data_IF_641128498694
#
_entry.id   IF_641128498694
#
_cell.length_a   1.000
_cell.length_b   1.000
_cell.length_c   1.000
_cell.angle_alpha   90.00
_cell.angle_beta   90.00
_cell.angle_gamma   90.00
#
_symmetry.space_group_name_H-M   'P 1'
#
loop_
_entity.id
_entity.type
_entity.pdbx_description
1 polymer ?
#
# COMPACT_ATOMS: atom_id res chain seq x y z
N UNK A 1 -18.31 -5.33 10.74
CA UNK A 1 -16.97 -6.03 9.50
C UNK A 1 -16.95 -7.28 10.39
N UNK A 2 -17.48 -7.76 11.41
CA UNK A 2 -17.10 -9.20 12.07
C UNK A 2 -18.18 -10.19 10.88
N UNK A 3 -19.08 -9.72 10.63
CA UNK A 3 -19.91 -10.50 9.73
C UNK A 3 -19.21 -10.83 8.33
N UNK A 4 -18.62 -9.67 7.61
CA UNK A 4 -17.94 -9.53 6.45
C UNK A 4 -16.90 -10.57 6.36
N UNK A 5 -16.09 -10.56 6.81
CA UNK A 5 -14.98 -11.72 7.00
C UNK A 5 -15.01 -12.92 8.31
N UNK A 6 -16.33 -13.06 8.15
CA UNK A 6 -16.74 -14.36 8.73
C UNK A 6 -17.42 -15.31 7.47
N UNK A 7 -17.93 -14.29 6.39
CA UNK A 7 -19.07 -15.37 4.98
C UNK A 7 -18.22 -15.55 3.73
N UNK A 8 -18.67 -16.44 3.71
CA UNK A 8 -17.64 -16.73 2.42
C UNK A 8 -18.25 -16.57 1.16
N UNK A 9 -19.59 -15.92 0.56
CA UNK A 9 -20.46 -15.67 -0.23
C UNK A 9 -20.19 -14.46 -0.44
N UNK A 10 -19.27 -13.71 -0.09
CA UNK A 10 -19.40 -12.26 -0.56
C UNK A 10 -19.67 -11.28 -2.19
N UNK A 11 -20.22 -11.04 -2.67
CA UNK A 11 -20.58 -10.50 -3.75
C UNK A 11 -19.23 -9.60 -4.79
N UNK A 12 -18.84 -10.28 -5.41
CA UNK A 12 -17.64 -9.80 -6.02
C UNK A 12 -17.68 -8.39 -6.38
N UNK A 13 -18.86 -7.60 -6.93
CA UNK A 13 -19.01 -6.27 -6.74
C UNK A 13 -19.24 -5.26 -5.75
N UNK A 14 -19.34 -5.56 -4.34
CA UNK A 14 -19.45 -5.23 -3.29
C UNK A 14 -17.89 -5.10 -3.00
N UNK A 15 -17.10 -6.03 -2.73
CA UNK A 15 -15.81 -6.15 -2.45
C UNK A 15 -15.02 -5.75 -3.49
N UNK A 16 -15.01 -4.95 -4.40
CA UNK A 16 -14.50 -4.18 -5.99
C UNK A 16 -14.71 -2.92 -5.60
N UNK A 17 -15.75 -2.37 -5.06
CA UNK A 17 -16.14 -1.27 -4.80
C UNK A 17 -15.77 -0.98 -3.06
N UNK A 18 -15.19 -1.49 -2.63
CA UNK A 18 -14.25 -1.50 -1.66
C UNK A 18 -12.86 -1.34 -2.37
N UNK A 19 -11.91 -2.43 -2.72
CA UNK A 19 -10.87 -1.78 -3.38
C UNK A 19 -10.38 -0.63 -4.50
N UNK A 20 -11.40 -0.48 -4.94
CA UNK A 20 -11.80 1.09 -5.44
C UNK A 20 -11.75 1.80 -4.81
N UNK A 21 -12.53 1.61 -3.36
CA UNK A 21 -12.74 3.06 -2.82
C UNK A 21 -11.25 3.36 -1.79
N UNK A 22 -10.16 1.84 -1.58
CA UNK A 22 -8.77 2.17 -1.18
C UNK A 22 -8.37 3.02 -2.03
N UNK A 23 -8.33 2.85 -2.96
CA UNK A 23 -7.35 3.98 -4.17
C UNK A 23 -7.49 4.93 -4.24
N UNK A 24 -8.91 5.45 -3.99
CA UNK A 24 -9.20 7.08 -3.98
C UNK A 24 -8.72 7.56 -2.21
N UNK A 25 -7.34 7.46 -2.64
CA UNK A 25 -7.06 8.45 -1.43
C UNK A 25 -6.09 9.41 -1.94
N UNK A 26 -5.35 10.58 -0.86
CA UNK A 26 -4.83 11.54 -1.23
C UNK A 26 -2.93 10.96 -1.20
N UNK A 27 -2.56 9.63 -0.83
CA UNK A 27 -1.61 9.28 -1.25
C UNK A 27 -1.26 8.81 -2.40
N UNK A 28 -2.19 8.21 -2.99
CA UNK A 28 -2.08 7.93 -4.62
C UNK A 28 -1.83 9.27 -5.61
N UNK A 29 -2.80 10.79 -5.35
CA UNK A 29 -2.94 11.93 -5.93
C UNK A 29 -1.14 12.02 -5.57
N UNK A 30 -0.64 12.17 -4.56
CA UNK A 30 0.43 12.13 -3.86
C UNK A 30 1.76 11.73 -5.06
N UNK A 31 1.48 10.65 -4.52
CA UNK A 31 2.62 9.43 -5.49
C UNK A 31 2.65 9.81 -7.24
N UNK A 32 1.41 10.26 -7.62
CA UNK A 32 1.34 10.90 -9.01
C UNK A 32 2.11 11.99 -9.28
N UNK A 33 2.20 13.43 -8.03
CA UNK A 33 3.11 13.90 -8.08
C UNK A 33 4.26 14.41 -8.07
N UNK A 34 4.82 13.32 -7.79
CA UNK A 34 6.38 12.67 -7.95
C UNK A 34 6.93 12.30 -9.64
N UNK A 35 5.91 11.79 -10.04
CA UNK A 35 6.47 11.63 -11.61
C UNK A 35 5.80 12.95 -12.51
N UNK A 36 5.88 13.93 -12.36
CA UNK A 36 5.92 15.29 -12.49
C UNK A 36 7.05 15.44 -13.82
N UNK A 37 8.08 15.23 -12.78
CA UNK A 37 9.66 15.24 -14.01
C UNK A 37 9.48 14.46 -14.95
N UNK A 38 8.72 13.66 -15.22
CA UNK A 38 8.58 12.52 -16.62
C UNK A 38 7.61 13.42 -17.25
N UNK A 39 7.08 14.59 -17.02
CA UNK A 39 6.21 15.27 -18.20
C UNK A 39 5.31 14.10 -18.66
N UNK A 40 3.69 14.65 -19.08
CA UNK A 40 2.65 13.86 -18.64
C UNK A 40 2.64 12.58 -19.86
N UNK A 41 3.55 12.78 -20.72
CA UNK A 41 3.67 11.42 -21.76
C UNK A 41 3.99 10.39 -21.06
N UNK A 42 5.49 10.69 -20.77
CA UNK A 42 6.37 9.37 -19.43
C UNK A 42 5.55 8.83 -18.50
N UNK A 43 5.37 10.00 -17.60
CA UNK A 43 4.78 9.74 -16.77
C UNK A 43 3.55 9.14 -16.38
N UNK A 44 2.50 9.23 -17.20
CA UNK A 44 1.07 8.62 -18.00
C UNK A 44 1.51 7.12 -18.46
N UNK A 45 2.58 7.20 -18.76
CA UNK A 45 3.04 5.68 -19.41
C UNK A 45 3.64 4.61 -18.27
N UNK A 46 4.20 5.12 -17.63
CA UNK A 46 4.91 4.66 -16.20
C UNK A 46 3.89 4.37 -15.10
N UNK A 47 2.87 4.94 -15.39
CA UNK A 47 1.57 4.74 -14.36
C UNK A 47 1.15 3.62 -14.94
N UNK A 48 0.59 3.41 -16.28
CA UNK A 48 -0.17 2.34 -17.07
C UNK A 48 1.30 1.06 -16.98
N UNK A 49 2.51 0.84 -16.98
CA UNK A 49 3.41 -0.07 -17.39
C UNK A 49 3.39 -0.51 -15.70
N UNK A 50 3.37 0.71 -14.75
CA UNK A 50 3.42 -0.11 -13.23
C UNK A 50 2.49 -0.57 -12.36
N UNK A 51 0.79 -0.37 -12.97
CA UNK A 51 -0.01 -0.64 -12.47
C UNK A 51 -0.47 -1.96 -13.18
N UNK A 52 -0.22 -2.81 -14.38
CA UNK A 52 -0.67 -3.27 -15.09
C UNK A 52 0.59 -4.16 -14.50
N UNK A 53 1.84 -4.54 -14.18
CA UNK A 53 3.14 -5.08 -13.41
C UNK A 53 2.34 -5.37 -11.90
N UNK A 54 2.33 -4.47 -10.82
CA UNK A 54 1.78 -4.16 -9.80
C UNK A 54 0.22 -5.29 -9.82
N UNK A 55 -0.62 -5.19 -10.24
CA UNK A 55 -1.60 -5.59 -10.44
C UNK A 55 -1.80 -7.56 -10.54
N UNK A 56 -0.65 -7.31 -11.81
CA UNK A 56 -0.61 -9.23 -11.82
C UNK A 56 0.19 -9.52 -10.43
N UNK A 57 0.81 -8.81 -10.08
CA UNK A 57 1.29 -9.17 -8.74
C UNK A 57 0.37 -9.47 -7.42
N UNK A 58 -0.02 -8.42 -7.55
CA UNK A 58 -1.40 -8.43 -6.36
C UNK A 58 -2.32 -9.70 -6.65
N UNK A 59 -2.78 -9.62 -7.79
CA UNK A 59 -3.70 -10.62 -7.88
C UNK A 59 -3.20 -12.38 -7.53
N UNK A 60 -1.72 -12.48 -8.06
CA UNK A 60 -1.36 -13.45 -7.61
C UNK A 60 -1.13 -13.76 -6.40
N UNK A 61 -1.34 -12.76 -5.16
CA UNK A 61 -1.08 -12.86 -3.82
C UNK A 61 -2.82 -12.57 -3.51
N UNK A 62 -3.54 -12.16 -3.82
CA UNK A 62 -5.13 -12.21 -3.95
C UNK A 62 -5.69 -13.79 -4.47
N UNK A 63 -5.05 -14.39 -5.20
CA UNK A 63 -5.55 -15.43 -5.58
C UNK A 63 -5.47 -16.76 -4.71
N UNK A 64 -4.37 -16.66 -4.17
CA UNK A 64 -3.70 -17.43 -3.21
C UNK A 64 -4.88 -17.81 -1.84
N UNK A 65 -4.67 -16.13 -1.39
CA UNK A 65 -6.32 -16.52 -0.24
C UNK A 65 -7.24 -16.88 -0.87
N UNK A 66 -7.93 -16.53 -2.15
CA UNK A 66 -8.85 -16.94 -2.68
C UNK A 66 -8.95 -18.55 -2.71
N UNK A 67 -8.35 -18.90 -2.96
CA UNK A 67 -8.01 -20.49 -3.45
C UNK A 67 -8.13 -21.62 -2.08
N UNK A 68 -7.39 -20.48 -1.06
CA UNK A 68 -7.26 -21.51 0.00
C UNK A 68 -8.05 -21.26 0.97
N UNK A 69 -9.16 -19.95 1.04
CA UNK A 69 -9.63 -19.58 1.60
C UNK A 69 -9.25 -19.38 3.23
N UNK A 70 -7.84 -18.67 3.07
CA UNK A 70 -7.00 -17.94 4.01
C UNK A 70 -6.76 -16.68 3.73
N UNK A 71 -6.56 -16.03 5.31
CA UNK A 71 -6.08 -14.55 4.92
C UNK A 71 -4.42 -14.70 4.37
N UNK A 72 -4.07 -13.18 4.63
CA UNK A 72 -2.70 -12.51 3.94
C UNK A 72 -1.66 -13.55 4.92
N UNK A 73 -1.57 -13.40 6.16
CA UNK A 73 -0.84 -14.22 7.29
C UNK A 73 -0.99 -15.29 7.44
N UNK A 74 -1.79 -16.11 6.91
CA UNK A 74 -2.00 -17.84 6.81
C UNK A 74 -1.72 -18.49 5.61
N UNK A 75 -2.05 -17.24 4.60
CA UNK A 75 -1.35 -17.44 3.56
C UNK A 75 0.69 -18.30 3.24
N UNK A 76 1.13 -17.05 4.25
CA UNK A 76 2.63 -16.88 4.32
C UNK A 76 2.91 -18.06 5.08
N UNK A 77 2.12 -18.40 6.16
CA UNK A 77 2.36 -19.94 7.00
C UNK A 77 3.05 -20.94 5.94
N UNK A 78 2.03 -21.12 4.87
CA UNK A 78 2.10 -22.21 4.04
C UNK A 78 3.88 -22.10 3.73
N UNK A 79 4.50 -21.31 3.36
CA UNK A 79 5.62 -21.05 3.13
C UNK A 79 6.94 -20.92 3.74
N UNK A 80 6.49 -20.00 4.73
CA UNK A 80 7.50 -19.57 6.14
C UNK A 80 7.51 -20.37 7.11
N UNK A 81 6.45 -20.95 7.39
CA UNK A 81 6.09 -21.75 8.87
C UNK A 81 5.48 -20.63 9.67
N UNK A 82 5.31 -21.27 11.30
CA UNK A 82 3.85 -20.48 12.21
C UNK A 82 4.89 -19.20 11.97
N UNK A 83 6.10 -18.89 12.22
CA UNK A 83 7.50 -17.88 12.88
C UNK A 83 7.03 -16.75 12.27
N UNK A 84 7.26 -17.25 10.57
CA UNK A 84 7.30 -16.60 9.30
C UNK A 84 5.62 -15.49 9.23
N UNK A 85 5.00 -16.56 9.48
CA UNK A 85 3.62 -15.73 9.61
C UNK A 85 3.52 -14.55 10.28
N UNK A 86 4.26 -14.96 11.84
CA UNK A 86 4.50 -14.26 13.12
C UNK A 86 5.53 -12.76 12.33
N UNK A 87 6.01 -12.80 11.72
CA UNK A 87 7.44 -12.26 11.32
C UNK A 87 6.77 -11.53 10.11
N UNK A 88 5.87 -11.90 9.44
CA UNK A 88 5.09 -10.97 8.15
C UNK A 88 4.05 -10.20 8.96
N UNK A 89 3.34 -11.08 9.80
CA UNK A 89 2.35 -9.74 10.62
C UNK A 89 3.10 -8.59 11.07
N UNK A 90 4.39 -8.71 11.80
CA UNK A 90 4.97 -7.79 12.11
C UNK A 90 5.37 -6.64 11.40
N UNK A 91 6.27 -7.20 10.26
CA UNK A 91 6.30 -6.42 8.87
C UNK A 91 5.36 -5.59 8.51
N UNK A 92 4.04 -5.90 7.83
CA UNK A 92 2.93 -5.41 8.04
C UNK A 92 2.60 -4.16 8.95
N UNK A 93 2.42 -4.70 10.22
CA UNK A 93 2.22 -3.73 11.29
C UNK A 93 3.15 -2.50 10.83
N UNK A 94 4.70 -3.04 10.70
CA UNK A 94 5.41 -1.31 10.49
C UNK A 94 5.24 -0.54 9.33
N UNK A 95 5.04 -1.39 8.36
CA UNK A 95 3.91 -0.75 7.26
C UNK A 95 2.86 0.43 7.34
N UNK A 96 2.19 -0.61 8.10
CA UNK A 96 0.86 0.21 8.71
C UNK A 96 1.19 1.31 9.40
N UNK A 97 2.12 1.38 10.38
CA UNK A 97 2.33 2.38 11.23
C UNK A 97 3.06 3.47 10.53
N UNK A 98 4.01 3.12 9.22
CA UNK A 98 4.71 4.00 8.44
C UNK A 98 3.65 4.59 7.67
N UNK A 99 2.42 4.05 6.94
CA UNK A 99 1.29 4.95 6.48
C UNK A 99 0.36 5.56 7.33
N UNK A 100 0.17 5.28 8.85
CA UNK A 100 -0.41 6.06 9.20
C UNK A 100 0.47 7.58 9.62
N UNK A 101 2.25 7.24 9.96
CA UNK A 101 2.71 8.56 9.63
C UNK A 101 2.99 9.67 9.12
N UNK A 102 2.93 9.08 7.56
CA UNK A 102 2.82 9.63 6.31
C UNK A 102 1.36 10.36 5.98
N UNK A 103 0.21 9.82 6.39
CA UNK A 103 -1.15 10.23 6.57
C UNK A 103 -1.13 11.39 7.55
N UNK A 104 -0.51 11.09 8.45
CA UNK A 104 -0.46 12.32 9.56
C UNK A 104 0.07 13.75 9.43
N UNK A 105 1.52 13.23 8.73
CA UNK A 105 2.32 14.73 7.99
C UNK A 105 1.58 15.37 7.22
N UNK A 106 0.38 14.61 6.28
CA UNK A 106 -0.21 14.85 5.45
C UNK A 106 -1.48 15.90 6.04
N UNK A 107 -1.98 15.42 6.58
CA UNK A 107 -2.98 15.89 7.54
C UNK A 107 -2.75 17.21 8.47
N UNK A 108 -1.55 16.94 8.70
CA UNK A 108 -1.01 17.94 9.91
C UNK A 108 -0.46 19.54 8.96
N UNK A 109 -0.01 19.09 7.52
CA UNK A 109 0.10 20.29 6.48
C UNK A 109 -1.04 20.72 5.98
N UNK A 110 -2.19 20.14 6.00
CA UNK A 110 -3.55 20.61 5.34
C UNK A 110 -4.22 21.24 6.52
N UNK A 111 -3.82 21.12 7.72
CA UNK A 111 -4.70 21.72 8.90
C UNK A 111 -3.55 23.04 9.20
N UNK A 112 -2.33 22.90 8.90
CA UNK A 112 -1.81 24.27 9.19
C UNK A 112 -1.75 25.31 8.28
N UNK A 113 -1.82 24.85 6.81
CA UNK A 113 -2.56 25.81 5.75
C UNK A 113 -3.92 26.33 5.99
N UNK A 114 -4.66 25.65 6.46
CA UNK A 114 -5.82 25.81 6.87
C UNK A 114 -6.31 26.98 7.89
N UNK A 115 -5.33 26.51 8.90
CA UNK A 115 -5.37 27.61 10.33
C UNK A 115 -4.60 29.30 9.61
N UNK A 116 -3.60 28.64 8.63
CA UNK A 116 -2.57 29.78 8.03
C UNK A 116 -3.91 30.87 7.51
N UNK A 117 -4.83 30.13 6.07
CA UNK A 117 -5.39 31.06 5.22
C UNK A 117 -6.84 31.51 6.43
N UNK A 118 -7.43 30.85 7.55
CA UNK A 118 -8.51 31.17 8.21
C UNK A 118 -8.56 31.95 9.42
N UNK A 119 -7.28 31.91 9.89
CA UNK A 119 -6.83 32.70 11.55
C UNK A 119 -5.57 33.54 11.19
N UNK A 120 -4.84 33.51 10.54
CA UNK A 120 -3.15 34.08 10.46
C UNK A 120 -2.40 33.27 11.42
N UNK A 121 -2.96 32.48 11.38
CA UNK A 121 -1.78 31.22 12.74
C UNK A 121 -0.88 31.05 12.16
N UNK A 122 0.33 31.20 12.65
CA UNK A 122 1.93 31.25 12.36
C UNK A 122 1.82 29.31 12.29
N UNK A 123 2.68 29.26 11.39
CA UNK A 123 3.68 27.34 10.92
C UNK A 123 4.07 26.67 12.75
N UNK A 124 3.06 25.60 12.70
CA UNK A 124 3.19 24.93 13.51
C UNK A 124 3.40 23.64 13.03
N UNK A 125 3.61 23.06 11.97
CA UNK A 125 3.41 21.23 11.71
C UNK A 125 3.07 20.47 12.91
N UNK A 126 4.28 20.61 13.86
CA UNK A 126 4.77 19.40 15.17
C UNK A 126 3.28 19.76 16.29
N UNK A 127 2.75 20.73 16.40
CA UNK A 127 1.52 20.90 17.07
C UNK A 127 0.60 20.01 15.99
N UNK A 128 0.44 20.63 15.06
CA UNK A 128 -0.92 20.27 14.15
C UNK A 128 -0.57 18.35 14.01
N UNK A 129 0.72 17.91 14.02
CA UNK A 129 0.87 16.28 13.68
C UNK A 129 0.45 15.68 15.18
N UNK A 130 0.50 16.56 15.98
CA UNK A 130 0.27 15.85 17.38
C UNK A 130 -1.18 15.76 17.11
N UNK A 131 -2.19 17.26 16.94
CA UNK A 131 -3.84 16.55 17.26
C UNK A 131 -3.96 16.00 16.12
N UNK A 132 -3.18 15.89 14.54
CA UNK A 132 -3.95 15.09 13.97
C UNK A 132 -3.73 13.64 14.18
N UNK A 133 -2.63 13.37 14.35
CA UNK A 133 -1.97 12.19 15.07
C UNK A 133 -2.91 11.31 15.99
N UNK A 134 -3.28 11.99 16.87
CA UNK A 134 -3.43 12.03 18.08
C UNK A 134 -5.28 11.53 17.78
N UNK A 135 -5.70 12.18 17.13
CA UNK A 135 -7.44 12.37 16.53
C UNK A 135 -8.30 10.84 16.53
N UNK A 136 -7.39 10.05 15.72
CA UNK A 136 -7.69 8.96 15.59
C UNK A 136 -8.34 8.00 17.09
N UNK A 137 -7.58 8.43 17.89
CA UNK A 137 -7.74 7.72 19.16
C UNK A 137 -9.14 7.95 19.60
N UNK A 138 -9.94 8.73 19.85
CA UNK A 138 -10.73 9.21 19.64
C UNK A 138 -12.13 8.07 18.99
N UNK A 139 -11.76 7.99 18.06
CA UNK A 139 -12.43 6.93 17.16
C UNK A 139 -12.10 5.52 17.78
N UNK A 140 -11.23 5.36 18.21
CA UNK A 140 -10.99 3.86 18.79
C UNK A 140 -12.13 3.44 19.41
N UNK A 141 -12.89 4.75 20.42
CA UNK A 141 -13.97 4.00 21.09
C UNK A 141 -15.46 4.22 20.46
N UNK A 142 -15.65 4.22 19.35
CA UNK A 142 -16.66 4.54 18.15
C UNK A 142 -16.56 3.40 17.47
N UNK A 143 -18.04 2.79 16.88
CA UNK A 143 -18.16 1.70 16.52
C UNK A 143 -17.58 1.93 15.26
N UNK A 144 -17.12 0.44 14.30
CA UNK A 144 -16.93 0.54 13.07
C UNK A 144 -17.89 0.36 11.88
N UNK A 145 -19.20 0.18 12.60
CA UNK A 145 -20.12 1.04 11.48
C UNK A 145 -20.32 2.52 10.89
N UNK A 146 -19.91 3.05 12.08
CA UNK A 146 -19.92 4.63 12.22
C UNK A 146 -19.12 5.11 11.71
N UNK A 147 -17.65 4.38 11.65
CA UNK A 147 -16.65 5.03 11.03
C UNK A 147 -16.65 4.35 9.58
N UNK A 148 -17.41 3.74 8.98
CA UNK A 148 -17.32 3.04 7.91
C UNK A 148 -18.46 3.81 6.97
N UNK A 149 -19.69 4.44 7.19
CA UNK A 149 -20.11 5.47 6.97
C UNK A 149 -19.79 6.84 6.96
N UNK A 150 -18.90 7.35 7.45
CA UNK A 150 -18.50 8.27 7.69
C UNK A 150 -17.22 8.15 6.62
N UNK A 151 -16.58 7.12 6.03
CA UNK A 151 -15.20 7.07 5.59
C UNK A 151 -15.62 6.62 3.92
N UNK A 152 -17.08 6.75 4.09
CA UNK A 152 -17.91 6.63 2.27
C UNK A 152 -18.15 8.15 2.10
N UNK A 153 -19.00 8.73 3.03
CA UNK A 153 -18.79 10.16 2.12
C UNK A 153 -17.42 10.75 2.15
N UNK A 154 -16.64 10.84 2.79
CA UNK A 154 -15.50 11.56 2.85
C UNK A 154 -14.50 11.02 1.77
N UNK A 155 -14.52 9.91 0.94
CA UNK A 155 -14.38 9.18 0.15
C UNK A 155 -14.63 9.90 -1.03
N UNK A 156 -16.09 9.72 -1.17
CA UNK A 156 -16.64 10.54 -2.30
C UNK A 156 -16.53 11.85 -2.35
N UNK A 157 -16.58 12.67 -1.30
CA UNK A 157 -15.66 14.22 -1.41
C UNK A 157 -14.31 14.17 -2.21
N UNK A 158 -13.30 13.49 -1.78
CA UNK A 158 -12.72 13.27 -2.10
C UNK A 158 -12.33 12.94 -3.53
N UNK A 159 -12.89 12.00 -4.28
CA UNK A 159 -13.23 11.83 -5.39
C UNK A 159 -13.48 12.81 -6.38
N UNK A 160 -14.78 13.45 -5.85
CA UNK A 160 -15.49 14.69 -6.61
C UNK A 160 -14.27 15.81 -6.69
N UNK A 161 -13.38 16.32 -5.50
CA UNK A 161 -12.75 16.85 -5.34
C UNK A 161 -11.71 16.58 -6.37
N UNK A 162 -11.14 15.26 -6.24
CA UNK A 162 -9.85 15.10 -7.15
C UNK A 162 -10.47 14.99 -8.51
N UNK A 163 -11.34 14.53 -8.80
CA UNK A 163 -12.10 15.11 -10.35
C UNK A 163 -12.03 16.49 -10.85
N UNK A 164 -12.37 17.41 -10.16
CA UNK A 164 -12.81 18.82 -10.53
C UNK A 164 -11.41 19.53 -10.68
N UNK A 165 -10.12 18.94 -9.66
CA UNK A 165 -8.63 19.02 -10.06
C UNK A 165 -8.04 18.59 -11.37
N UNK A 166 -8.14 17.26 -11.70
CA UNK A 166 -7.96 16.88 -12.39
C UNK A 166 -8.61 17.59 -13.89
N UNK A 167 -10.02 17.68 -14.23
CA UNK A 167 -10.64 18.71 -14.76
C UNK A 167 -10.18 20.19 -15.22
N UNK A 168 -9.62 20.71 -14.30
CA UNK A 168 -8.89 21.83 -14.14
C UNK A 168 -8.00 22.07 -14.85
N UNK A 169 -6.69 20.94 -14.78
CA UNK A 169 -5.32 20.61 -15.63
C UNK A 169 -5.78 20.48 -16.70
N UNK A 170 -6.65 19.44 -17.20
CA UNK A 170 -6.74 19.46 -18.27
C UNK A 170 -7.34 20.59 -19.39
N UNK A 171 -8.50 21.11 -18.78
CA UNK A 171 -8.37 22.43 -19.41
C UNK A 171 -7.56 23.45 -19.39
N UNK A 172 -6.75 23.84 -18.81
CA UNK A 172 -6.13 24.82 -18.30
C UNK A 172 -4.21 24.56 -18.93
N UNK A 173 -4.33 23.45 -20.29
CA UNK A 173 -3.44 22.46 -20.70
C UNK A 173 -2.37 23.29 -21.68
N UNK A 174 -2.99 24.58 -21.72
CA UNK A 174 -1.92 25.83 -22.53
C UNK A 174 -0.87 26.29 -21.73
N UNK A 175 -0.67 26.07 -20.58
CA UNK A 175 0.43 27.11 -19.87
C UNK A 175 1.35 25.85 -19.24
N UNK A 176 1.92 25.06 -19.76
CA UNK A 176 2.55 23.88 -19.46
C UNK A 176 4.07 24.44 -18.65
N UNK A 177 3.71 24.75 -17.30
CA UNK A 177 5.29 25.21 -16.92
C UNK A 177 6.18 24.02 -16.50
N UNK A 178 7.11 24.03 -17.52
CA UNK A 178 8.13 23.57 -17.39
C UNK A 178 9.64 23.46 -16.57
N UNK A 179 9.83 22.90 -15.85
CA UNK A 179 10.90 22.44 -15.15
C UNK A 179 10.44 22.58 -13.86
N UNK A 180 10.54 21.41 -13.24
CA UNK A 180 10.74 20.59 -12.01
C UNK A 180 12.37 20.76 -11.86
N UNK A 181 12.80 20.81 -11.23
CA UNK A 181 14.50 20.50 -11.35
C UNK A 181 15.03 19.19 -10.58
N UNK A 182 14.13 18.30 -10.59
CA UNK A 182 14.47 16.51 -10.05
C UNK A 182 14.23 16.12 -11.20
N UNK A 183 15.65 15.07 -11.03
CA UNK A 183 15.56 14.18 -12.52
C UNK A 183 15.11 12.84 -11.85
N UNK A 184 13.90 12.33 -12.78
CA UNK A 184 12.98 10.77 -12.83
C UNK A 184 13.52 10.04 -13.62
N UNK A 185 14.33 8.88 -13.14
CA UNK A 185 13.96 7.83 -14.38
C UNK A 185 13.07 7.25 -14.58
N UNK A 186 12.48 6.70 -15.73
CA UNK A 186 11.35 5.90 -16.16
C UNK A 186 10.89 4.51 -15.36
N UNK A 187 12.01 4.15 -15.40
CA UNK A 187 12.52 2.51 -14.40
C UNK A 187 11.97 2.77 -12.88
N UNK A 188 11.92 4.14 -12.06
CA UNK A 188 11.82 4.28 -10.81
C UNK A 188 10.74 5.35 -11.16
N UNK A 189 9.96 5.67 -11.97
CA UNK A 189 8.56 5.86 -11.68
C UNK A 189 7.84 4.89 -11.72
N UNK A 190 7.80 3.75 -12.30
CA UNK A 190 7.67 2.35 -12.89
C UNK A 190 7.39 1.69 -11.38
N UNK A 191 8.67 1.71 -11.20
CA UNK A 191 8.67 0.97 -9.57
C UNK A 191 8.11 1.68 -8.29
N UNK A 192 7.39 2.83 -8.34
CA UNK A 192 6.92 3.65 -7.08
C UNK A 192 5.27 3.22 -7.53
N UNK A 193 4.90 2.70 -8.74
CA UNK A 193 3.81 2.45 -9.06
C UNK A 193 3.39 0.87 -8.42
N UNK A 194 4.70 -0.12 -9.21
CA UNK A 194 4.34 -1.36 -8.34
C UNK A 194 4.73 -1.27 -7.29
N UNK A 195 5.54 -0.59 -6.58
CA UNK A 195 5.43 -0.65 -5.00
C UNK A 195 4.25 -0.01 -3.83
N UNK A 196 3.34 0.84 -5.12
CA UNK A 196 2.05 0.90 -4.40
C UNK A 196 1.19 0.04 -4.76
N UNK A 197 0.99 -0.95 -5.34
CA UNK A 197 0.38 -2.08 -5.19
C UNK A 197 0.77 -2.91 -4.44
N UNK A 198 2.31 -3.24 -4.40
CA UNK A 198 2.61 -4.30 -3.60
C UNK A 198 2.41 -3.70 -1.81
N UNK A 199 2.08 -2.88 -1.20
CA UNK A 199 1.53 -2.32 -0.10
C UNK A 199 0.57 -2.84 0.30
N UNK A 200 -0.25 -3.11 -0.52
CA UNK A 200 -1.71 -4.17 -0.54
C UNK A 200 -1.55 -5.28 -0.55
N UNK A 201 -0.77 -6.06 -0.73
CA UNK A 201 -0.44 -7.59 -0.86
C UNK A 201 -0.74 -8.41 0.10
N UNK A 202 -0.14 -7.85 1.32
CA UNK A 202 -0.41 -7.94 2.98
C UNK A 202 -1.60 -7.72 3.36
N UNK A 203 -2.87 -7.39 2.42
CA UNK A 203 -4.15 -7.80 3.19
C UNK A 203 -5.27 -8.19 2.22
N UNK A 204 -4.56 -8.15 0.57
CA UNK A 204 -5.55 -8.54 -0.23
C UNK A 204 -6.18 -9.80 0.07
N UNK A 205 -5.75 -10.64 0.70
CA UNK A 205 -6.17 -12.13 0.79
C UNK A 205 -6.98 -12.30 1.96
N UNK A 206 -7.22 -11.28 2.39
CA UNK A 206 -8.14 -11.28 3.82
C UNK A 206 -9.55 -10.98 3.26
N UNK A 207 -9.63 -10.16 2.37
CA UNK A 207 -10.82 -9.57 1.46
C UNK A 207 -10.85 -10.72 0.46
N UNK A 208 -10.02 -11.61 -0.40
CA UNK A 208 -10.25 -12.35 -1.58
C UNK A 208 -11.09 -13.93 -0.82
N UNK A 209 -10.32 -14.05 0.22
CA UNK A 209 -10.61 -15.54 0.86
C UNK A 209 -12.55 -15.42 0.90
N UNK A 210 -13.41 -14.41 1.00
CA UNK A 210 -14.45 -14.00 1.19
C UNK A 210 -15.59 -14.00 0.13
N UNK A 211 -14.67 -14.59 -1.24
CA UNK A 211 -15.24 -14.33 -2.45
C UNK A 211 -15.95 -15.43 -2.68
N UNK A 212 -17.27 -15.44 -3.19
CA UNK A 212 -17.84 -16.58 -3.89
C UNK A 212 -17.05 -16.92 -5.09
N UNK A 213 -16.93 -16.40 -5.80
CA UNK A 213 -16.05 -16.35 -6.94
C UNK A 213 -14.58 -16.28 -7.03
N UNK A 214 -14.09 -17.68 -6.70
CA UNK A 214 -12.14 -17.26 -6.37
C UNK A 214 -11.58 -16.38 -7.38
N UNK A 215 -11.79 -17.22 -8.65
CA UNK A 215 -10.92 -16.18 -9.37
C UNK A 215 -11.31 -14.66 -9.85
N UNK A 216 -12.56 -15.24 -10.93
CA UNK A 216 -12.92 -13.86 -11.02
C UNK A 216 -13.03 -12.43 -10.29
N UNK A 217 -13.45 -13.03 -9.10
CA UNK A 217 -14.29 -12.20 -8.07
C UNK A 217 -12.77 -11.08 -7.55
N UNK A 218 -11.70 -12.42 -7.01
CA UNK A 218 -10.17 -11.60 -7.47
C UNK A 218 -9.84 -10.50 -8.35
N UNK A 219 -9.73 -10.62 -9.70
CA UNK A 219 -9.35 -10.31 -10.78
C UNK A 219 -10.46 -8.99 -10.49
N UNK A 220 -11.62 -9.07 -10.54
CA UNK A 220 -12.38 -7.67 -10.28
C UNK A 220 -11.76 -6.32 -9.43
N UNK A 221 -11.44 -7.00 -8.34
CA UNK A 221 -10.97 -6.26 -6.80
C UNK A 221 -9.42 -5.70 -7.48
N UNK A 222 -8.83 -6.34 -8.16
CA UNK A 222 -7.41 -5.77 -8.42
C UNK A 222 -7.80 -5.01 -9.43
N UNK A 223 -8.35 -5.23 -10.44
CA UNK A 223 -9.05 -4.01 -11.79
C UNK A 223 -9.65 -3.11 -11.27
N UNK A 224 -10.57 -2.86 -9.96
CA UNK A 224 -11.37 -2.20 -9.59
C UNK A 224 -10.22 -1.08 -8.55
N UNK A 225 -9.27 -1.69 -8.26
CA UNK A 225 -8.18 -0.89 -7.87
C UNK A 225 -7.19 -0.05 -8.21
N UNK A 226 -6.24 -1.13 -9.46
CA UNK A 226 -5.78 -0.25 -10.59
C UNK A 226 -6.44 0.82 -11.15
N UNK A 227 -7.91 0.83 -11.51
CA UNK A 227 -8.28 1.68 -12.55
C UNK A 227 -8.18 2.68 -11.09
N UNK A 228 -9.04 2.78 -10.05
CA UNK A 228 -8.80 4.05 -9.04
C UNK A 228 -7.60 4.68 -9.12
N UNK A 229 -6.71 3.87 -8.96
CA UNK A 229 -5.15 4.15 -8.59
C UNK A 229 -4.85 4.95 -9.65
N UNK A 230 -4.53 4.39 -10.81
CA UNK A 230 -4.27 5.26 -12.16
C UNK A 230 -4.89 6.09 -12.66
N UNK A 231 -5.85 6.56 -12.03
CA UNK A 231 -7.36 7.78 -12.05
C UNK A 231 -6.37 8.59 -10.94
N UNK A 232 -6.47 8.46 -10.12
CA UNK A 232 -5.79 9.31 -8.82
C UNK A 232 -4.43 9.50 -9.06
N UNK A 233 -3.58 8.70 -9.16
CA UNK A 233 -1.73 9.45 -9.92
C UNK A 233 -1.99 9.86 -11.11
N UNK A 234 -3.28 10.12 -12.09
CA UNK A 234 -3.05 10.45 -13.45
C UNK A 234 -3.89 12.03 -13.40
N UNK A 235 -4.75 12.15 -12.40
CA UNK A 235 -4.85 13.56 -11.61
C UNK A 235 -3.97 14.24 -11.05
N UNK A 236 -2.96 13.00 -10.08
CA UNK A 236 -1.84 13.48 -9.18
C UNK A 236 -1.05 14.74 -10.27
N UNK A 237 -0.15 13.47 -11.04
CA UNK A 237 0.56 13.61 -12.35
C UNK A 237 0.17 15.06 -12.96
N UNK A 238 -1.07 15.21 -14.05
CA UNK A 238 -1.46 16.32 -14.68
C UNK A 238 -1.73 17.18 -13.72
N UNK A 239 -1.87 17.42 -12.57
CA UNK A 239 -1.81 18.91 -11.94
C UNK A 239 -0.23 19.03 -11.04
N UNK A 240 0.51 18.37 -10.75
CA UNK A 240 1.86 19.01 -10.85
C UNK A 240 2.09 19.41 -11.71
N UNK A 241 2.26 18.51 -13.29
CA UNK A 241 2.76 19.43 -14.15
C UNK A 241 1.96 20.53 -14.66
N UNK A 242 0.69 20.59 -14.42
CA UNK A 242 0.03 21.94 -14.86
C UNK A 242 0.38 23.15 -13.74
N UNK A 243 0.29 22.95 -12.51
CA UNK A 243 1.05 24.16 -11.12
C UNK A 243 2.58 24.16 -11.12
N UNK A 244 3.32 23.13 -11.49
CA UNK A 244 4.73 23.18 -11.42
C UNK A 244 5.23 23.34 -10.07
N UNK A 245 4.69 22.18 -9.18
CA UNK A 245 4.83 21.62 -7.86
C UNK A 245 4.28 20.88 -7.43
N UNK A 246 4.81 20.28 -6.54
CA UNK A 246 4.42 18.86 -6.02
C UNK A 246 3.73 18.58 -4.98
N UNK A 247 3.69 19.88 -3.85
CA UNK A 247 2.95 19.84 -2.67
C UNK A 247 1.15 19.47 -3.13
N UNK A 248 0.58 18.62 -2.81
CA UNK A 248 -0.73 18.23 -2.45
C UNK A 248 -1.12 19.15 -1.99
N UNK A 249 -1.39 19.46 -0.86
CA UNK A 249 -2.02 20.88 -0.45
C UNK A 249 -2.02 22.24 -0.91
N UNK A 250 -1.23 22.70 -1.59
CA UNK A 250 -0.64 23.53 -2.32
C UNK A 250 -1.30 23.60 -3.68
N UNK A 251 -1.52 22.40 -4.63
CA UNK A 251 -2.42 22.18 -5.45
C UNK A 251 -3.86 22.34 -5.19
N UNK A 252 -4.20 21.75 -4.27
CA UNK A 252 -5.55 21.80 -4.08
C UNK A 252 -6.45 23.51 -3.49
N UNK A 253 -5.16 24.34 -3.01
CA UNK A 253 -5.41 25.41 -2.61
C UNK A 253 -5.52 26.42 -4.06
N UNK A 254 -4.58 26.06 -5.13
CA UNK A 254 -4.17 27.28 -6.73
C UNK A 254 -5.40 26.19 -7.47
N UNK A 255 -6.26 24.90 -7.06
CA UNK A 255 -7.23 24.60 -7.65
C UNK A 255 -8.19 25.69 -8.16
N UNK A 256 -8.45 26.61 -7.30
CA UNK A 256 -9.86 27.04 -6.80
C UNK A 256 -11.25 26.67 -5.49
N UNK A 257 -10.51 25.62 -5.34
CA UNK A 257 -11.25 25.06 -4.08
C UNK A 257 -11.32 25.66 -2.93
N UNK A 258 -10.26 26.18 -2.83
CA UNK A 258 -9.35 27.09 -1.77
C UNK A 258 -9.39 26.09 -0.27
N UNK A 259 -10.32 26.22 0.60
CA UNK A 259 -10.48 25.82 2.40
C UNK A 259 -11.05 24.54 2.34
N UNK A 260 -11.57 24.71 1.30
CA UNK A 260 -12.63 23.19 1.38
C UNK A 260 -11.54 22.45 0.73
N UNK A 261 -10.37 22.49 -0.45
CA UNK A 261 -9.90 20.87 -0.52
C UNK A 261 -9.17 20.84 1.15
N UNK A 262 -8.92 21.25 1.63
CA UNK A 262 -7.81 21.36 2.85
C UNK A 262 -8.61 20.58 3.79
N UNK A 263 -9.85 20.83 4.21
CA UNK A 263 -10.66 19.86 5.01
C UNK A 263 -11.08 18.85 4.16
N UNK A 264 -11.32 18.77 2.72
CA UNK A 264 -11.61 17.04 2.68
C UNK A 264 -9.91 16.39 2.43
N UNK A 265 -9.27 17.05 2.40
CA UNK A 265 -7.76 16.30 2.82
C UNK A 265 -7.21 15.79 3.95
N UNK A 266 -8.00 16.81 5.07
CA UNK A 266 -7.89 16.47 6.37
C UNK A 266 -8.76 15.38 6.82
N UNK A 267 -10.19 15.25 6.38
CA UNK A 267 -10.79 14.24 6.72
C UNK A 267 -10.63 12.90 6.25
N UNK A 268 -9.96 12.94 5.30
CA UNK A 268 -9.37 11.66 4.50
C UNK A 268 -8.21 11.29 5.04
N UNK A 269 -7.54 12.23 5.31
CA UNK A 269 -6.34 11.15 6.24
C UNK A 269 -6.52 11.22 7.45
N UNK A 270 -7.32 11.57 8.12
CA UNK A 270 -7.85 11.11 9.75
C UNK A 270 -8.75 10.16 9.43
N UNK A 271 -9.89 9.88 8.47
CA UNK A 271 -10.42 8.39 8.06
C UNK A 271 -9.69 7.12 7.84
N UNK A 272 -8.65 7.57 7.01
CA UNK A 272 -7.53 6.18 6.57
C UNK A 272 -6.83 6.08 7.68
N UNK A 273 -6.12 6.61 8.75
CA UNK A 273 -5.39 6.63 9.83
C UNK A 273 -6.15 5.90 10.83
N UNK A 274 -7.58 6.01 10.69
CA UNK A 274 -8.19 5.04 11.76
C UNK A 274 -8.22 3.97 11.06
N UNK A 275 -8.60 3.78 9.97
CA UNK A 275 -8.47 2.25 9.16
C UNK A 275 -6.91 1.37 9.55
N UNK A 276 -6.27 1.82 9.35
CA UNK A 276 -4.87 1.42 8.99
C UNK A 276 -3.92 1.29 10.68
N UNK A 277 -4.39 2.03 11.86
CA UNK A 277 -4.48 1.82 13.20
C UNK A 277 -5.11 0.73 13.04
N UNK A 278 -6.35 0.38 12.85
CA UNK A 278 -7.00 -0.54 13.99
C UNK A 278 -6.90 -2.05 13.00
N UNK A 279 -6.35 -1.89 11.50
CA UNK A 279 -5.56 -3.31 10.67
C UNK A 279 -4.18 -3.81 11.26
N UNK A 280 -3.37 -2.61 11.73
CA UNK A 280 -2.13 -2.44 12.49
C UNK A 280 -2.66 -3.82 14.14
N UNK A 281 -3.15 -3.06 14.64
CA UNK A 281 -4.03 -3.75 15.88
C UNK A 281 -4.25 -5.07 15.93
N UNK A 282 -4.71 -5.60 14.68
CA UNK A 282 -5.23 -6.79 14.26
C UNK A 282 -4.37 -7.42 14.06
N UNK A 283 -3.36 -7.04 13.36
CA UNK A 283 -2.20 -7.78 12.67
C UNK A 283 -1.26 -8.33 14.17
N UNK A 284 -0.96 -7.49 15.58
CA UNK A 284 -0.67 -7.59 16.62
C UNK A 284 -1.53 -8.59 17.18
N UNK A 285 -2.86 -8.35 17.47
CA UNK A 285 -3.53 -9.71 18.16
C UNK A 285 -3.16 -10.71 17.04
N UNK A 286 -3.30 -10.99 16.12
CA UNK A 286 -2.24 -12.53 15.71
C UNK A 286 -1.09 -12.75 15.89
N UNK A 287 -0.35 -11.78 16.45
CA UNK A 287 0.61 -12.55 16.80
C UNK A 287 0.63 -12.92 18.55
N UNK A 288 -0.07 -12.12 18.94
CA UNK A 288 -0.22 -12.93 20.40
C UNK A 288 -1.89 -12.17 21.16
N UNK A 289 -3.12 -13.19 20.44
CA UNK A 289 -3.95 -13.33 21.23
C UNK A 289 -4.31 -12.28 22.46
N UNK A 290 -3.29 -12.40 23.52
CA UNK A 290 -3.39 -11.58 24.81
C UNK A 290 -3.54 -10.27 24.74
N UNK A 291 -3.25 -9.83 23.36
CA UNK A 291 -3.08 -8.48 22.96
C UNK A 291 -4.26 -7.60 23.00
N UNK A 292 -4.95 -6.76 23.70
CA UNK A 292 -6.34 -5.89 23.46
C UNK A 292 -6.20 -5.07 22.41
N UNK A 293 -7.08 -5.36 21.29
CA UNK A 293 -6.87 -4.55 20.09
C UNK A 293 -7.06 -2.98 20.12
N UNK A 294 -8.16 -2.81 21.30
CA UNK A 294 -7.99 -1.22 21.62
C UNK A 294 -6.64 -0.49 22.04
N UNK A 295 -6.12 -1.30 23.23
CA UNK A 295 -5.14 -0.45 23.65
C UNK A 295 -4.00 -0.34 22.58
N UNK A 296 -3.39 -1.75 21.92
CA UNK A 296 -2.42 -2.10 20.72
C UNK A 296 -3.21 -0.64 19.57
N UNK A 297 -4.49 -0.57 19.30
CA UNK A 297 -4.64 0.76 18.28
C UNK A 297 -4.22 2.18 19.21
N UNK A 298 -4.37 2.41 20.16
CA UNK A 298 -3.87 3.36 20.83
C UNK A 298 -2.31 3.81 20.95
N UNK A 299 -1.41 2.26 21.49
CA UNK A 299 0.02 2.46 21.07
C UNK A 299 -0.10 2.64 19.72
N UNK A 300 -0.29 1.66 18.65
CA UNK A 300 0.26 2.05 17.45
C UNK A 300 0.10 3.87 17.31
N UNK A 301 -1.18 4.44 17.47
CA UNK A 301 -1.50 5.69 16.81
C UNK A 301 -0.44 6.77 17.87
N UNK A 302 0.15 6.44 18.98
CA UNK A 302 0.94 7.20 19.55
C UNK A 302 2.26 6.75 18.61
N UNK A 303 2.91 5.67 18.26
CA UNK A 303 3.93 5.41 17.70
C UNK A 303 4.08 6.33 16.56
N UNK A 304 2.91 5.90 15.47
CA UNK A 304 3.28 6.76 14.52
C UNK A 304 2.75 8.34 14.27
N UNK A 305 2.36 8.64 15.20
CA UNK A 305 2.20 10.24 15.48
C UNK A 305 3.67 10.91 15.83
N UNK A 306 4.45 10.23 16.79
CA UNK A 306 5.46 10.33 17.03
C UNK A 306 6.53 10.56 16.23
N UNK A 307 6.25 9.29 14.89
CA UNK A 307 7.26 9.45 13.86
C UNK A 307 6.74 10.20 12.78
N UNK A 308 5.66 10.81 13.17
CA UNK A 308 5.55 11.75 12.40
C UNK A 308 5.36 13.35 12.59
N UNK A 309 6.39 13.12 13.54
CA UNK A 309 6.92 14.24 14.20
C UNK A 309 8.38 14.71 13.53
N UNK A 310 9.00 13.43 13.71
CA UNK A 310 10.19 13.00 13.06
C UNK A 310 10.58 12.83 11.84
N UNK A 311 10.06 12.65 11.00
CA UNK A 311 9.70 12.36 9.90
C UNK A 311 9.43 13.66 8.38
N UNK A 312 10.22 13.69 7.91
CA UNK A 312 9.77 14.39 6.85
C UNK A 312 8.94 13.80 5.39
N UNK A 313 8.31 14.27 4.15
CA UNK A 313 7.80 14.28 3.07
C UNK A 313 8.54 13.36 2.30
N UNK A 314 10.18 13.87 2.36
CA UNK A 314 11.02 13.84 1.49
C UNK A 314 11.41 12.35 1.85
N UNK A 315 10.83 11.44 2.46
CA UNK A 315 11.46 10.13 2.70
C UNK A 315 9.65 9.30 2.33
N UNK A 316 9.23 9.60 1.83
CA UNK A 316 7.56 9.01 1.61
C UNK A 316 8.68 8.07 0.02
N UNK A 317 9.31 8.56 -0.62
CA UNK A 317 9.70 7.42 -1.72
C UNK A 317 10.36 6.41 -1.25
N UNK A 318 11.77 6.71 -0.11
CA UNK A 318 12.01 5.69 0.24
C UNK A 318 11.54 4.58 0.93
N UNK A 319 10.31 5.35 2.16
CA UNK A 319 9.46 4.29 2.75
C UNK A 319 8.59 3.40 1.52
N UNK A 320 8.44 3.88 0.23
CA UNK A 320 6.97 2.75 -0.98
C UNK A 320 8.50 1.92 -1.19
N UNK A 321 10.17 2.70 -1.55
CA UNK A 321 10.99 1.38 -1.58
C UNK A 321 11.09 0.12 -1.05
N UNK A 322 11.42 0.75 0.17
CA UNK A 322 11.16 -0.46 1.60
C UNK A 322 9.99 -1.31 1.59
N UNK A 323 9.36 -0.92 1.44
CA UNK A 323 7.49 -2.02 1.20
C UNK A 323 7.87 -2.62 0.25
N UNK A 324 8.26 -2.45 -0.89
CA UNK A 324 8.88 -3.29 -2.30
C UNK A 324 10.05 -4.27 -2.09
N UNK A 325 11.11 -3.41 -1.55
CA UNK A 325 12.02 -4.65 -1.39
C UNK A 325 11.82 -5.57 0.13
N UNK A 326 11.08 -5.11 1.03
CA UNK A 326 10.64 -5.88 2.00
C UNK A 326 9.34 -7.15 1.30
N UNK A 327 8.31 -6.92 0.66
CA UNK A 327 7.21 -8.13 0.28
C UNK A 327 7.42 -8.52 -1.04
N UNK A 328 8.46 -7.90 -2.08
CA UNK A 328 8.50 -8.73 -2.99
C UNK A 328 9.63 -9.43 -3.10
N UNK A 329 10.71 -10.01 -2.63
CA UNK A 329 11.34 -11.21 -2.39
C UNK A 329 10.78 -12.21 -1.39
N UNK A 330 9.35 -11.95 -0.12
CA UNK A 330 8.75 -12.56 0.56
C UNK A 330 7.75 -13.18 -0.63
N UNK A 331 7.07 -12.69 -0.85
CA UNK A 331 5.75 -12.86 -2.16
C UNK A 331 6.02 -13.91 -3.65
N UNK A 332 7.59 -13.24 -3.50
CA UNK A 332 8.55 -14.18 -4.77
C UNK A 332 8.33 -15.82 -4.41
N UNK A 333 8.78 -15.89 -3.25
CA UNK A 333 8.78 -17.12 -2.70
C UNK A 333 7.68 -17.63 -2.34
N UNK A 334 6.74 -17.32 -2.04
CA UNK A 334 5.22 -17.73 -1.54
C UNK A 334 5.16 -17.78 -3.20
N UNK A 335 4.76 -17.25 -3.88
CA UNK A 335 4.35 -17.29 -5.70
C UNK A 335 5.05 -18.86 -5.88
N UNK A 336 6.31 -18.86 -6.03
CA UNK A 336 7.38 -20.35 -6.07
C UNK A 336 6.28 -21.07 -5.69
N UNK A 337 6.27 -21.42 -4.29
CA UNK A 337 5.68 -22.62 -3.67
C UNK A 337 4.65 -23.00 -3.72
N UNK A 338 3.71 -21.69 -3.99
CA UNK A 338 2.43 -21.70 -4.30
C UNK A 338 2.06 -22.42 -5.60
N UNK A 339 2.46 -22.17 -6.76
CA UNK A 339 2.43 -22.08 -7.74
C UNK A 339 3.19 -23.28 -8.88
N UNK A 340 4.44 -23.78 -8.16
CA UNK A 340 5.21 -24.32 -9.35
C UNK A 340 6.11 -25.95 -8.00
N UNK A 341 5.57 -25.75 -6.54
CA UNK A 341 6.28 -26.94 -5.97
C UNK A 341 4.66 -27.73 -4.92
N UNK A 342 4.60 -28.37 -6.14
CA UNK A 342 3.01 -29.20 -6.21
C UNK A 342 2.91 -29.96 -4.43
N UNK A 343 3.97 -30.09 -3.33
CA UNK A 343 4.22 -31.20 -2.32
C UNK A 343 4.87 -30.40 -1.14
N UNK A 344 5.37 -29.23 -1.37
CA UNK A 344 6.16 -28.19 -0.12
C UNK A 344 5.11 -28.09 0.87
N UNK A 345 4.05 -28.14 1.58
CA UNK A 345 3.62 -27.10 2.23
C UNK A 345 4.71 -27.32 3.66
N UNK A 346 4.90 -26.11 4.20
CA UNK A 346 5.40 -25.74 5.26
C UNK A 346 4.79 -25.51 6.93
N UNK A 347 3.42 -25.59 6.61
CA UNK A 347 2.22 -25.06 7.58
C UNK A 347 2.72 -25.83 8.84
N UNK A 348 2.77 -27.04 9.13
CA UNK A 348 3.52 -27.59 10.07
C UNK A 348 5.12 -27.24 10.84
N UNK A 349 5.51 -26.62 9.57
CA UNK A 349 7.25 -26.06 10.28
C UNK A 349 7.10 -25.19 11.15
N UNK A 350 8.05 -24.89 12.86
CA UNK A 350 8.23 -23.45 13.00
C UNK A 350 8.72 -22.87 12.41
N UNK A 351 9.82 -22.78 11.36
CA UNK A 351 10.26 -21.51 10.34
C UNK A 351 10.75 -23.04 9.26
N UNK A 352 11.13 -21.90 8.27
CA UNK A 352 11.60 -22.22 7.19
C UNK A 352 12.80 -21.59 6.46
N UNK A 353 13.85 -22.08 7.15
CA UNK A 353 15.03 -21.79 7.38
C UNK A 353 15.80 -21.19 6.37
N UNK A 354 15.56 -21.75 5.28
CA UNK A 354 15.74 -21.36 3.62
C UNK A 354 15.04 -20.44 2.82
N UNK A 355 13.64 -19.93 3.32
CA UNK A 355 12.98 -19.36 3.03
C UNK A 355 13.16 -18.00 3.30
N UNK A 356 13.77 -18.06 4.77
CA UNK A 356 13.86 -16.75 5.62
C UNK A 356 14.99 -16.27 4.55
N UNK A 357 16.62 -17.33 4.66
CA UNK A 357 17.63 -16.39 4.22
C UNK A 357 17.28 -16.03 3.13
N UNK A 358 16.65 -16.98 2.02
CA UNK A 358 16.47 -16.46 0.36
C UNK A 358 15.41 -15.00 0.68
N UNK A 359 14.93 -14.57 1.28
CA UNK A 359 14.42 -13.49 1.51
C UNK A 359 15.11 -12.23 2.24
N UNK A 360 16.03 -12.36 2.97
CA UNK A 360 17.14 -11.86 3.10
C UNK A 360 17.85 -11.67 2.19
N UNK A 361 18.19 -12.26 1.06
CA UNK A 361 19.14 -12.58 0.26
C UNK A 361 18.25 -11.24 -1.01
N UNK A 362 17.17 -11.40 -1.44
CA UNK A 362 16.13 -11.03 -2.11
C UNK A 362 16.44 -9.54 -1.18
N UNK A 363 15.92 -8.63 -0.23
CA UNK A 363 15.75 -7.47 0.21
C UNK A 363 17.19 -7.25 0.11
N UNK A 364 18.13 -7.79 0.33
CA UNK A 364 19.15 -6.98 0.25
C UNK A 364 20.03 -6.81 -1.09
N UNK A 365 19.27 -7.81 -2.10
CA UNK A 365 19.67 -7.55 -3.44
C UNK A 365 19.09 -6.15 -4.18
N UNK A 366 17.66 -5.83 -3.93
CA UNK A 366 16.70 -5.26 -4.09
C UNK A 366 17.29 -3.90 -3.95
N UNK A 367 17.82 -3.64 -2.57
CA UNK A 367 18.40 -2.15 -1.91
C UNK A 367 19.65 -1.98 -2.19
N UNK A 368 20.63 -2.96 -3.15
CA UNK A 368 21.44 -2.65 -3.54
C UNK A 368 21.28 -2.29 -4.98
N UNK A 369 20.29 -2.70 -5.45
CA UNK A 369 19.91 -2.72 -6.82
C UNK A 369 19.30 -1.24 -7.15
N UNK A 370 18.37 -0.62 -6.30
CA UNK A 370 17.14 0.59 -6.34
C UNK A 370 18.11 1.10 -7.20
N UNK A 371 19.23 1.69 -7.68
CA UNK A 371 19.90 3.02 -8.10
C UNK A 371 20.26 2.47 -9.02
N UNK A 372 20.28 1.14 -9.58
CA UNK A 372 20.20 0.62 -11.29
C UNK A 372 18.82 0.26 -11.81
N UNK A 373 17.95 0.89 -11.47
CA UNK A 373 16.24 0.47 -11.82
C UNK A 373 16.39 0.28 -13.84
N UNK A 374 16.08 -0.66 -13.95
CA UNK A 374 15.48 -1.29 -14.86
C UNK A 374 14.33 -0.52 -15.80
N UNK A 375 14.01 -0.70 -17.00
CA UNK A 375 12.75 0.20 -17.81
C UNK A 375 11.53 -0.78 -16.82
N UNK A 376 11.56 -1.44 -16.36
CA UNK A 376 10.39 -2.12 -15.39
C UNK A 376 10.65 -1.93 -14.26
N UNK A 377 11.06 -1.44 -13.02
CA UNK A 377 11.67 -1.05 -11.99
C UNK A 377 12.62 -2.21 -11.45
N UNK A 378 12.96 -2.49 -10.10
CA UNK A 378 13.85 -3.50 -9.36
C UNK A 378 12.50 -3.88 -9.31
N UNK A 379 11.89 -4.56 -9.03
CA UNK A 379 10.93 -5.19 -8.27
C UNK A 379 10.77 -6.65 -9.10
N UNK A 380 10.34 -6.81 -10.55
CA UNK A 380 10.17 -7.33 -11.16
C UNK A 380 11.47 -8.19 -11.50
N UNK A 381 12.78 -8.03 -11.47
CA UNK A 381 13.57 -8.59 -11.48
C UNK A 381 14.35 -9.49 -10.68
N UNK A 382 13.90 -8.32 -9.27
CA UNK A 382 13.92 -9.56 -7.89
C UNK A 382 13.02 -10.75 -7.55
N UNK A 383 11.90 -10.17 -7.94
CA UNK A 383 10.92 -11.05 -7.94
C UNK A 383 11.54 -12.52 -8.43
N UNK A 384 11.78 -12.20 -9.59
CA UNK A 384 12.05 -13.76 -10.72
C UNK A 384 13.21 -14.10 -10.45
N UNK A 385 14.35 -13.30 -10.00
CA UNK A 385 14.93 -14.04 -9.60
C UNK A 385 15.45 -14.89 -8.40
N UNK A 386 14.48 -14.96 -7.71
CA UNK A 386 14.76 -15.08 -6.01
C UNK A 386 13.79 -16.31 -6.70
N UNK A 387 12.26 -16.09 -7.03
CA UNK A 387 11.46 -17.64 -7.29
C UNK A 387 12.04 -18.25 -8.43
N UNK A 388 12.81 -18.01 -9.23
CA UNK A 388 13.85 -18.78 -9.97
C UNK A 388 14.93 -19.84 -9.24
N UNK A 389 15.28 -19.37 -7.96
CA UNK A 389 16.36 -19.59 -7.24
C UNK A 389 15.55 -20.41 -6.21
N UNK A 390 14.38 -20.11 -5.73
CA UNK A 390 13.71 -20.57 -4.38
C UNK A 390 13.02 -22.15 -5.41
N UNK A 391 12.43 -22.14 -7.17
CA UNK A 391 12.70 -23.27 -7.52
C UNK A 391 13.65 -24.09 -8.23
N UNK A 392 14.62 -24.10 -8.04
CA UNK A 392 15.69 -24.90 -8.37
C UNK A 392 16.02 -25.57 -6.85
N UNK A 393 16.19 -24.71 -6.05
CA UNK A 393 16.56 -25.28 -4.36
C UNK A 393 15.86 -26.40 -4.53
N UNK A 394 14.14 -26.24 -4.47
CA UNK A 394 13.25 -27.01 -4.07
C UNK A 394 13.66 -28.03 -4.94
N UNK A 395 13.72 -28.42 -5.89
CA UNK A 395 14.12 -29.55 -6.95
C UNK A 395 15.05 -30.33 -6.53
N UNK A 396 16.19 -29.49 -6.27
CA UNK A 396 17.35 -30.45 -5.57
C UNK A 396 17.36 -31.01 -4.21
N UNK A 397 16.68 -30.71 -3.33
CA UNK A 397 16.18 -30.77 -2.01
C UNK A 397 15.10 -32.30 -2.47
N UNK A 398 14.02 -31.85 -3.06
CA UNK A 398 13.45 -32.59 -3.28
C UNK A 398 14.08 -34.12 -3.83
N UNK A 399 15.03 -34.12 -5.18
CA UNK A 399 15.38 -35.31 -5.53
C UNK A 399 16.63 -35.42 -4.51
N UNK A 400 17.55 -35.20 -3.86
CA UNK A 400 18.00 -35.58 -2.60
C UNK A 400 16.67 -36.25 -1.57
N UNK A 401 16.04 -36.13 -0.96
CA UNK A 401 14.88 -37.32 -0.34
C UNK A 401 14.65 -38.04 -1.36
N UNK A 402 14.52 -38.26 -2.64
CA UNK A 402 13.65 -39.42 -3.05
C UNK A 402 14.94 -40.50 -3.71
N UNK A 403 16.45 -39.81 -3.53
CA UNK A 403 17.72 -40.80 -3.51
C UNK A 403 17.87 -41.36 -2.33
N UNK A 404 17.46 -41.06 -1.36
CA UNK A 404 17.32 -41.37 0.10
C UNK A 404 16.36 -42.40 0.43
N UNK A 405 15.10 -42.29 0.32
CA UNK A 405 14.55 -43.42 0.61
C UNK A 405 14.21 -44.50 -0.41
N UNK A 406 15.12 -44.64 -1.76
CA UNK A 406 15.51 -45.74 -2.36
C UNK A 406 16.48 -46.73 -1.83
N UNK A 407 17.31 -46.20 -1.22
CA UNK A 407 18.23 -46.94 -0.04
C UNK A 407 18.26 -47.70 0.72
N UNK A 408 16.68 -47.88 1.36
CA UNK A 408 15.82 -48.17 2.07
C UNK A 408 14.91 -49.43 1.72
#
# INVERSE_FOLDING_TARGET
MSTFFTSTNNSSFNVSLIWFGTAVSVAEIMTGTFLAPLGMKDGFLAILVGHVIGGIILYLAGIIGANKRCSASESINLSFGKLGSISFSLLNTIQLIGWTSIMTIIGAQAFNKLMASLWNMGENTILWAIIIGLFPCIWIFSTMDFVSKINKVVMLCLLLASLYLGFGAVVSANEVVTSLDESMSFGMAVELNIAMCLSWMPVISDYTRTLKNQSTGTLSCVVAYCFGSILMYTIGLGSAVHYGITDICDIFMLSGMGVISLVVILLSTVTTNFITINSSSICLNHISNQLDVKYTAFFVCIISTLLAIFLSMEQYETFLYFIAATFAPLFAIAFSEYFFSHNIYHQNSFITGKNCLLWLIGFIAYELLIDYSTFIGITVPVMLAIAIINIFVNQLIGAKRFSLNKRY
#
